data_IF_148234338051
#
_entry.id   IF_148234338051
#
_cell.length_a   1.000
_cell.length_b   1.000
_cell.length_c   1.000
_cell.angle_alpha   90.00
_cell.angle_beta   90.00
_cell.angle_gamma   90.00
#
_symmetry.space_group_name_H-M   'P 1'
#
loop_
_entity.id
_entity.type
_entity.pdbx_description
1 polymer ?
#
# COMPACT_ATOMS: atom_id res chain seq x y z
N UNK A 1 -48.61 9.63 -43.63
CA UNK A 1 -47.64 8.59 -42.60
C UNK A 1 -46.56 9.96 -42.08
N UNK A 2 -47.31 10.34 -40.65
CA UNK A 2 -46.25 11.08 -39.23
C UNK A 2 -45.13 10.51 -39.03
N UNK A 3 -43.75 10.24 -39.72
CA UNK A 3 -42.64 9.97 -38.57
C UNK A 3 -42.59 11.46 -37.95
N UNK A 4 -42.76 10.51 -36.33
CA UNK A 4 -42.56 11.76 -35.04
C UNK A 4 -40.98 11.84 -34.93
N UNK A 5 -40.63 12.91 -34.33
CA UNK A 5 -39.50 12.89 -33.71
C UNK A 5 -38.55 12.03 -33.05
N UNK A 6 -37.48 10.91 -33.24
CA UNK A 6 -37.04 9.95 -32.56
C UNK A 6 -36.43 11.21 -31.31
N UNK A 7 -37.58 10.92 -30.08
CA UNK A 7 -36.71 10.84 -28.90
C UNK A 7 -35.40 10.35 -28.61
N UNK A 8 -34.67 10.77 -28.28
CA UNK A 8 -33.18 10.15 -28.05
C UNK A 8 -33.43 8.79 -26.78
N UNK A 9 -33.32 7.97 -26.91
CA UNK A 9 -32.99 6.93 -26.20
C UNK A 9 -32.94 7.06 -24.60
N UNK A 10 -33.14 7.66 -23.74
CA UNK A 10 -33.03 7.86 -22.66
C UNK A 10 -32.85 6.26 -21.30
N UNK A 11 -32.97 5.72 -22.41
CA UNK A 11 -33.26 4.23 -21.54
C UNK A 11 -31.80 3.89 -21.55
N UNK A 12 -30.50 4.24 -22.02
CA UNK A 12 -29.10 3.67 -22.00
C UNK A 12 -28.85 4.16 -21.18
N UNK A 13 -28.29 3.18 -19.77
CA UNK A 13 -27.63 3.36 -18.64
C UNK A 13 -26.34 4.06 -18.49
N UNK A 14 -25.63 5.31 -18.35
CA UNK A 14 -24.66 5.89 -18.40
C UNK A 14 -23.40 5.03 -18.20
N UNK A 15 -22.19 4.86 -18.91
CA UNK A 15 -21.27 3.97 -18.33
C UNK A 15 -21.05 4.30 -17.23
N UNK A 16 -20.25 3.15 -16.43
CA UNK A 16 -19.69 3.31 -14.84
C UNK A 16 -18.61 4.20 -15.44
N UNK A 17 -18.71 4.81 -13.98
CA UNK A 17 -17.66 6.01 -13.92
C UNK A 17 -16.07 5.31 -14.03
N UNK A 18 -15.10 6.14 -14.69
CA UNK A 18 -13.71 5.25 -15.11
C UNK A 18 -13.18 5.11 -13.10
N UNK A 19 -12.30 4.56 -12.44
CA UNK A 19 -11.83 4.57 -11.31
C UNK A 19 -10.76 5.41 -11.34
N UNK A 20 -10.39 6.64 -10.34
CA UNK A 20 -9.37 7.71 -9.88
C UNK A 20 -8.30 7.30 -10.30
N UNK A 21 -7.30 8.11 -11.00
CA UNK A 21 -6.09 7.70 -11.62
C UNK A 21 -5.48 7.67 -10.16
N UNK A 22 -4.20 6.67 -10.37
CA UNK A 22 -3.59 6.05 -9.21
C UNK A 22 -2.04 7.63 -9.02
N UNK A 23 -2.04 8.00 -8.29
CA UNK A 23 -0.75 8.98 -7.93
C UNK A 23 0.33 8.27 -8.09
N UNK A 24 1.45 8.75 -8.88
CA UNK A 24 2.74 8.01 -9.06
C UNK A 24 3.38 8.45 -7.56
N UNK A 25 2.92 9.29 -6.98
CA UNK A 25 3.76 9.18 -5.13
C UNK A 25 3.47 7.75 -4.79
N UNK A 26 1.93 7.49 -4.79
CA UNK A 26 1.71 6.54 -4.02
C UNK A 26 2.00 5.11 -4.59
N UNK A 27 2.43 4.64 -5.88
CA UNK A 27 3.06 3.94 -6.32
C UNK A 27 4.59 3.57 -5.87
N UNK A 28 5.00 4.54 -5.95
CA UNK A 28 6.56 4.73 -5.27
C UNK A 28 6.52 4.48 -3.36
N UNK A 29 5.54 4.90 -2.94
CA UNK A 29 5.63 4.57 -1.61
C UNK A 29 5.47 3.11 -1.60
N UNK A 30 4.02 2.44 -2.01
CA UNK A 30 4.03 1.01 -2.76
C UNK A 30 5.79 0.37 -2.61
N UNK A 31 6.04 0.71 -3.33
CA UNK A 31 7.65 0.50 -3.92
C UNK A 31 8.65 0.05 -3.08
N UNK A 32 8.45 1.35 -2.08
CA UNK A 32 9.43 1.77 -1.03
C UNK A 32 8.97 0.20 -0.32
N UNK A 33 7.97 0.09 0.22
CA UNK A 33 7.73 -0.51 1.73
C UNK A 33 7.96 -2.25 0.63
N UNK A 34 7.44 -2.49 -0.36
CA UNK A 34 7.84 -3.74 -0.73
C UNK A 34 9.21 -3.87 -1.23
N UNK A 35 10.59 -3.23 -1.33
CA UNK A 35 11.69 -2.92 -1.60
C UNK A 35 12.56 -3.29 -0.61
N UNK A 36 12.02 -2.57 0.78
CA UNK A 36 12.73 -2.16 2.31
C UNK A 36 12.39 -3.83 2.57
N UNK A 37 11.07 -4.14 2.53
CA UNK A 37 10.81 -5.52 3.14
C UNK A 37 11.56 -6.75 2.43
N UNK A 38 11.93 -6.69 1.17
CA UNK A 38 12.53 -8.00 0.59
C UNK A 38 14.10 -7.46 0.81
N UNK A 39 14.44 -6.68 0.87
CA UNK A 39 15.91 -6.27 1.25
C UNK A 39 16.26 -6.86 2.40
N UNK A 40 15.16 -6.46 3.72
CA UNK A 40 15.37 -7.18 4.83
C UNK A 40 15.52 -8.79 4.75
N UNK A 41 13.94 -8.68 4.34
CA UNK A 41 13.96 -10.39 4.76
C UNK A 41 15.33 -11.28 3.91
N UNK A 42 16.22 -10.33 2.85
CA UNK A 42 17.13 -11.24 2.10
C UNK A 42 18.15 -11.39 3.68
N UNK A 43 18.16 -10.34 4.20
CA UNK A 43 19.11 -10.20 5.00
C UNK A 43 19.34 -10.56 6.24
N UNK A 44 17.80 -11.21 6.49
CA UNK A 44 17.30 -11.83 7.84
C UNK A 44 17.72 -13.52 7.09
N UNK A 45 17.65 -14.00 6.19
CA UNK A 45 18.07 -15.37 5.70
C UNK A 45 19.05 -15.38 5.67
N UNK A 46 20.17 -14.38 5.22
CA UNK A 46 21.65 -14.79 5.46
C UNK A 46 22.14 -14.38 6.90
N UNK A 47 21.63 -13.87 7.39
CA UNK A 47 21.86 -14.19 8.69
C UNK A 47 21.15 -15.46 9.94
N UNK A 48 20.51 -15.95 9.43
CA UNK A 48 19.80 -16.90 9.69
C UNK A 48 20.83 -18.23 9.51
N UNK A 49 20.93 -18.24 7.95
CA UNK A 49 22.26 -18.97 7.24
C UNK A 49 23.54 -19.04 8.29
N UNK A 50 24.20 -18.10 8.73
CA UNK A 50 25.51 -17.70 9.39
C UNK A 50 25.03 -18.11 11.05
N UNK A 51 23.59 -18.01 11.24
CA UNK A 51 24.33 -18.45 13.08
C UNK A 51 23.55 -20.04 13.16
N UNK A 52 25.00 -20.34 13.89
CA UNK A 52 24.29 -21.59 14.69
C UNK A 52 24.04 -22.29 15.87
N UNK A 53 22.33 -21.50 16.20
CA UNK A 53 22.40 -21.59 17.54
C UNK A 53 20.82 -21.31 17.40
N UNK A 54 20.17 -21.39 19.01
CA UNK A 54 18.82 -21.40 19.18
C UNK A 54 17.82 -20.43 18.46
N UNK A 55 16.53 -20.77 18.13
CA UNK A 55 15.59 -19.46 17.05
C UNK A 55 15.53 -18.27 17.73
N UNK A 56 16.17 -17.57 17.45
CA UNK A 56 16.18 -16.10 17.92
C UNK A 56 15.01 -15.36 17.51
N UNK A 57 14.54 -14.86 18.74
CA UNK A 57 12.69 -14.61 18.44
C UNK A 57 12.90 -13.45 17.97
N UNK A 58 13.56 -12.43 17.81
CA UNK A 58 13.85 -11.11 16.94
C UNK A 58 14.12 -11.70 15.32
N UNK A 59 14.97 -12.58 14.80
CA UNK A 59 14.74 -13.10 13.83
C UNK A 59 13.07 -13.42 13.13
N UNK A 60 12.28 -14.04 13.73
CA UNK A 60 10.89 -14.47 13.62
C UNK A 60 10.36 -12.76 13.18
N UNK A 61 10.39 -11.83 14.18
CA UNK A 61 9.82 -10.71 14.59
C UNK A 61 10.40 -10.17 13.25
N UNK A 62 11.95 -10.12 13.09
CA UNK A 62 12.04 -9.56 11.43
C UNK A 62 11.46 -10.06 10.22
N UNK A 63 11.63 -11.29 10.01
CA UNK A 63 10.61 -12.25 8.91
C UNK A 63 9.46 -11.53 8.89
N UNK A 64 8.84 -11.59 10.07
CA UNK A 64 6.86 -10.85 9.99
C UNK A 64 6.54 -9.90 9.48
N UNK A 65 7.26 -8.85 10.21
CA UNK A 65 7.29 -7.62 9.63
C UNK A 65 7.55 -7.46 8.53
N UNK A 66 8.96 -7.96 7.75
CA UNK A 66 9.24 -7.44 6.55
C UNK A 66 8.10 -8.22 5.56
N UNK A 67 7.49 -9.49 6.07
CA UNK A 67 6.69 -10.40 4.95
C UNK A 67 4.91 -9.47 5.17
N UNK A 68 5.07 -8.28 6.55
CA UNK A 68 3.92 -7.45 6.46
C UNK A 68 3.79 -6.54 5.79
N UNK A 69 5.44 -5.87 5.66
CA UNK A 69 5.67 -4.45 4.86
C UNK A 69 5.07 -4.68 3.15
N UNK A 70 6.26 -6.08 2.81
CA UNK A 70 5.51 -6.51 1.72
C UNK A 70 4.35 -6.43 0.87
N UNK A 71 3.30 -6.98 1.80
CA UNK A 71 2.00 -7.90 2.19
C UNK A 71 1.34 -5.73 2.09
N UNK A 72 1.67 -4.90 2.60
CA UNK A 72 1.18 -3.71 2.80
C UNK A 72 1.28 -2.91 2.15
N UNK A 73 2.47 -2.89 1.13
CA UNK A 73 3.21 -2.57 -0.01
C UNK A 73 1.90 -2.94 -1.26
N UNK A 74 1.67 -3.67 -1.59
CA UNK A 74 0.97 -4.64 -2.70
C UNK A 74 -0.70 -4.42 -2.16
N UNK A 75 -1.13 -4.43 -1.08
CA UNK A 75 -2.13 -3.89 -0.64
C UNK A 75 -2.85 -2.14 -0.41
N UNK A 76 -1.68 -1.36 -0.48
CA UNK A 76 -1.48 -0.17 -0.97
C UNK A 76 -1.58 0.63 -2.68
N UNK A 77 -1.09 -0.52 -3.13
CA UNK A 77 -1.48 0.06 -4.29
C UNK A 77 -2.82 -0.41 -5.00
N UNK A 78 -3.78 -1.40 -4.35
CA UNK A 78 -4.77 -1.40 -4.44
C UNK A 78 -5.81 -0.63 -3.54
N UNK A 79 -5.06 0.26 -3.19
CA UNK A 79 -5.86 1.71 -2.30
C UNK A 79 -7.07 1.22 -0.83
N UNK A 80 -6.10 -0.12 -0.27
CA UNK A 80 -6.63 -0.65 1.02
C UNK A 80 -5.46 -0.44 2.03
N UNK A 81 -6.20 -0.47 2.83
CA UNK A 81 -6.04 -0.72 4.65
C UNK A 81 -4.73 0.50 4.48
N UNK A 82 -5.29 1.69 4.54
CA UNK A 82 -4.25 3.09 4.77
C UNK A 82 -3.83 3.37 5.37
N UNK A 83 -4.63 3.35 6.44
CA UNK A 83 -4.45 3.51 8.16
C UNK A 83 -3.20 2.46 8.80
N UNK A 84 -3.48 0.98 8.19
CA UNK A 84 -2.92 0.47 8.65
C UNK A 84 -1.43 0.60 8.33
N UNK A 85 -1.83 0.55 6.88
CA UNK A 85 -0.11 0.98 6.13
C UNK A 85 0.58 2.01 6.97
N UNK A 86 0.17 3.54 7.08
CA UNK A 86 0.32 4.12 7.61
C UNK A 86 1.29 4.14 9.29
N UNK A 87 0.06 3.47 10.09
CA UNK A 87 0.51 3.23 11.50
C UNK A 87 1.51 1.81 10.93
N UNK A 88 1.69 1.03 10.36
CA UNK A 88 2.87 0.05 10.06
C UNK A 88 4.07 0.72 9.87
N UNK A 89 3.99 1.56 8.57
CA UNK A 89 5.94 2.23 8.01
C UNK A 89 5.85 2.84 9.17
N UNK A 90 5.03 3.77 10.16
CA UNK A 90 5.87 4.45 11.60
C UNK A 90 6.39 3.84 12.01
N UNK A 91 5.80 2.82 12.69
CA UNK A 91 6.29 1.52 13.61
C UNK A 91 7.45 1.19 13.04
N UNK A 92 7.72 1.10 11.66
CA UNK A 92 9.15 -0.11 11.15
C UNK A 92 9.71 1.46 10.83
N UNK A 93 9.50 2.24 10.44
CA UNK A 93 10.65 3.33 10.30
C UNK A 93 11.07 3.96 11.58
N UNK A 94 10.47 3.75 12.40
CA UNK A 94 10.77 4.27 14.48
C UNK A 94 11.69 2.79 14.37
N UNK A 95 11.64 1.78 14.45
CA UNK A 95 12.75 0.48 14.81
C UNK A 95 13.96 0.52 13.99
N UNK A 96 13.44 0.87 12.54
CA UNK A 96 14.68 1.33 11.61
C UNK A 96 15.86 2.37 11.99
N UNK A 97 14.82 3.44 12.21
CA UNK A 97 15.74 4.53 12.87
C UNK A 97 16.53 4.50 13.97
N UNK A 98 15.85 3.56 15.35
CA UNK A 98 16.39 3.04 16.43
C UNK A 98 17.65 1.99 15.84
N UNK A 99 17.68 1.29 14.79
CA UNK A 99 18.94 0.49 14.52
C UNK A 99 20.19 1.61 13.58
N UNK A 100 19.78 2.50 13.24
CA UNK A 100 20.71 3.51 12.33
C UNK A 100 22.40 4.06 13.64
N UNK A 101 22.26 3.80 14.50
CA UNK A 101 23.27 4.21 15.34
C UNK A 101 24.38 2.52 15.12
N UNK A 102 23.71 1.54 14.65
CA UNK A 102 24.92 0.02 14.01
C UNK A 102 24.77 -0.05 12.60
N UNK A 103 24.40 0.64 12.04
CA UNK A 103 24.05 0.08 10.75
C UNK A 103 23.32 1.79 10.13
N UNK A 104 24.42 1.95 9.03
CA UNK A 104 23.76 2.87 8.50
C UNK A 104 22.96 3.08 7.02
N UNK A 105 22.42 2.09 6.72
CA UNK A 105 21.33 1.22 6.06
C UNK A 105 20.07 1.09 6.33
N UNK A 106 20.23 1.45 8.07
CA UNK A 106 19.53 1.17 8.96
C UNK A 106 18.09 2.79 9.06
N UNK A 107 19.51 3.78 9.01
CA UNK A 107 18.80 4.92 8.66
C UNK A 107 18.14 5.41 7.56
N UNK A 108 18.89 4.98 5.86
CA UNK A 108 18.25 4.92 4.59
C UNK A 108 16.72 4.11 5.33
N UNK A 109 16.76 3.39 5.96
CA UNK A 109 15.44 2.59 5.52
C UNK A 109 14.43 3.38 6.17
N UNK A 110 14.78 3.66 7.59
CA UNK A 110 14.02 4.36 8.31
C UNK A 110 13.76 6.04 7.61
N UNK A 111 14.66 6.38 6.87
CA UNK A 111 14.03 7.75 6.02
C UNK A 111 13.12 7.21 5.04
N UNK A 112 13.20 6.58 4.24
CA UNK A 112 12.58 6.03 3.22
C UNK A 112 11.25 5.65 3.66
N UNK A 113 10.78 4.85 5.24
CA UNK A 113 9.51 4.71 6.08
C UNK A 113 8.68 5.96 6.42
N UNK A 114 9.72 6.89 6.33
CA UNK A 114 9.07 8.01 7.17
C UNK A 114 8.74 8.97 5.94
N UNK A 115 9.48 9.24 4.57
CA UNK A 115 8.61 9.27 3.56
C UNK A 115 7.39 8.45 2.62
N UNK A 116 7.28 7.38 2.95
CA UNK A 116 6.10 6.38 2.91
C UNK A 116 5.02 7.30 3.69
N UNK A 117 5.27 7.61 4.85
CA UNK A 117 4.44 7.89 5.68
C UNK A 117 3.72 8.74 5.19
N UNK A 118 4.69 10.27 5.11
CA UNK A 118 4.54 11.42 4.57
C UNK A 118 3.91 11.51 3.33
N UNK A 119 3.86 10.51 2.49
CA UNK A 119 3.13 10.69 0.93
C UNK A 119 1.66 10.04 0.75
N UNK A 120 1.68 8.76 2.49
CA UNK A 120 0.82 8.14 2.26
C UNK A 120 -0.85 9.71 2.92
N UNK A 121 -0.16 9.82 3.92
CA UNK A 121 -1.12 11.18 4.50
C UNK A 121 -1.62 12.14 3.63
N UNK A 122 -0.49 12.45 3.01
CA UNK A 122 -0.56 13.71 1.87
C UNK A 122 -1.84 13.17 0.68
N UNK A 123 -1.46 11.84 0.51
CA UNK A 123 -2.49 11.38 -0.27
C UNK A 123 -4.00 10.80 -0.19
N UNK A 124 -4.21 10.95 0.90
CA UNK A 124 -5.37 10.55 1.80
C UNK A 124 -6.51 11.07 1.42
N UNK A 125 -6.99 11.82 0.28
CA UNK A 125 -7.58 12.31 -0.57
C UNK A 125 -8.24 10.98 -1.86
N UNK A 126 -6.89 10.37 -2.30
CA UNK A 126 -7.38 9.81 -3.03
C UNK A 126 -7.69 8.28 -2.58
N UNK A 127 -7.20 7.88 -1.29
CA UNK A 127 -8.05 6.91 -1.05
C UNK A 127 -9.29 6.58 -0.60
N UNK A 128 -10.08 7.78 -0.05
CA UNK A 128 -10.76 8.36 0.07
C UNK A 128 -12.38 8.29 -0.98
N UNK A 129 -11.56 9.14 -2.19
CA UNK A 129 -12.16 8.56 -3.15
C UNK A 129 -12.16 7.50 -3.70
N UNK A 130 -11.09 6.51 -4.00
CA UNK A 130 -11.18 5.30 -4.42
C UNK A 130 -12.13 4.11 -3.27
N UNK A 131 -12.32 4.59 -2.07
CA UNK A 131 -13.64 3.73 -1.29
C UNK A 131 -14.86 4.32 -1.47
N UNK A 132 -14.87 5.70 -2.27
CA UNK A 132 -16.20 5.86 -2.19
C UNK A 132 -16.69 5.12 -3.54
N UNK A 133 -16.10 5.14 -5.13
CA UNK A 133 -15.94 4.97 -5.99
C UNK A 133 -16.09 3.50 -6.15
N UNK A 134 -15.92 2.17 -5.60
CA UNK A 134 -15.89 1.06 -5.04
C UNK A 134 -17.40 1.09 -4.63
N UNK A 135 -17.80 1.46 -3.33
CA UNK A 135 -19.08 1.67 -2.65
C UNK A 135 -19.92 1.99 -3.71
N UNK A 136 -20.43 2.97 -4.73
CA UNK A 136 -21.21 2.99 -5.97
C UNK A 136 -21.12 2.10 -6.87
N UNK A 137 -19.82 1.73 -7.42
CA UNK A 137 -19.67 0.45 -8.14
C UNK A 137 -20.72 -1.06 -7.70
N UNK A 138 -20.30 -0.92 -6.46
CA UNK A 138 -21.29 -2.40 -5.50
C UNK A 138 -22.28 -1.88 -5.46
N UNK A 139 -23.32 -0.81 -5.55
CA UNK A 139 -24.05 -0.75 -5.33
C UNK A 139 -25.08 -0.79 -6.59
N UNK A 140 -24.49 -0.19 -7.74
CA UNK A 140 -24.71 -0.69 -9.18
C UNK A 140 -25.06 -1.53 -9.30
N UNK A 141 -24.48 -2.76 -9.07
CA UNK A 141 -23.96 -4.16 -9.07
C UNK A 141 -25.19 -5.05 -8.43
N UNK A 142 -25.73 -4.76 -7.27
CA UNK A 142 -26.88 -5.16 -6.13
C UNK A 142 -28.23 -5.19 -7.10
N UNK A 143 -28.04 -3.93 -8.24
CA UNK A 143 -29.59 -3.77 -8.95
C UNK A 143 -29.52 -3.93 -10.38
N UNK A 144 -29.00 -4.83 -10.45
CA UNK A 144 -28.96 -5.64 -11.73
C UNK A 144 -29.25 -6.98 -11.59
#
# INVERSE_FOLDING_TARGET
MTTGPAFPDTSTPAPPAPPPPRPPAVELAAAILIVGGIVNLVGAFLAAATTTGEGDAFLWLTLVLNATSVTLGVLTRMGRLWLITVNFAAILGFLDLLGASVNPAALMLGLAEVLVVVILIRHKPWFDELRRWRATALDRGRIR
#
